data_IF_419277818586
#
_entry.id   IF_419277818586
#
_cell.length_a   1.000
_cell.length_b   1.000
_cell.length_c   1.000
_cell.angle_alpha   90.00
_cell.angle_beta   90.00
_cell.angle_gamma   90.00
#
_symmetry.space_group_name_H-M   'P 1'
#
loop_
_entity.id
_entity.type
_entity.pdbx_description
1 polymer ?
#
# COMPACT_ATOMS: atom_id res chain seq x y z
N UNK A 1 -27.47 19.31 -19.94
CA UNK A 1 -27.99 20.28 -18.92
C UNK A 1 -27.75 19.84 -17.37
N UNK A 2 -26.47 20.48 -17.01
CA UNK A 2 -26.10 21.13 -15.66
C UNK A 2 -26.77 19.83 -14.35
N UNK A 3 -25.51 19.54 -13.48
CA UNK A 3 -24.39 19.62 -12.73
C UNK A 3 -23.38 19.50 -12.46
N UNK A 4 -22.31 20.02 -13.46
CA UNK A 4 -21.11 19.93 -12.63
C UNK A 4 -20.44 20.30 -11.58
N UNK A 5 -20.05 19.69 -10.46
CA UNK A 5 -19.20 20.44 -9.28
C UNK A 5 -17.94 19.91 -9.44
N UNK A 6 -17.23 21.18 -9.87
CA UNK A 6 -15.62 21.40 -10.28
C UNK A 6 -15.57 21.49 -8.44
N UNK A 7 -14.85 20.36 -7.58
CA UNK A 7 -13.93 20.90 -6.44
C UNK A 7 -12.79 20.61 -6.52
N UNK A 8 -12.40 21.61 -6.29
CA UNK A 8 -11.08 22.41 -6.45
C UNK A 8 -9.96 21.76 -5.30
N UNK A 9 -9.37 20.84 -5.07
CA UNK A 9 -8.85 20.69 -4.16
C UNK A 9 -7.02 20.51 -4.38
N UNK A 10 -5.98 21.25 -4.17
CA UNK A 10 -4.92 21.22 -4.65
C UNK A 10 -3.87 20.08 -4.61
N UNK A 11 -3.75 19.38 -5.66
CA UNK A 11 -2.67 19.94 -6.71
C UNK A 11 -1.52 19.70 -6.50
N UNK A 12 -0.04 19.14 -6.31
CA UNK A 12 1.00 19.25 -6.74
C UNK A 12 1.08 19.72 -7.94
N UNK A 13 1.16 21.01 -8.15
CA UNK A 13 1.23 21.44 -9.72
C UNK A 13 2.22 21.46 -10.72
N UNK A 14 1.44 20.43 -11.98
CA UNK A 14 2.28 20.94 -13.42
C UNK A 14 2.71 22.26 -13.10
N UNK A 15 3.50 23.07 -12.87
CA UNK A 15 3.77 24.08 -12.82
C UNK A 15 4.21 25.41 -12.03
N UNK A 16 4.34 24.48 -10.55
CA UNK A 16 4.62 25.54 -9.34
C UNK A 16 5.58 24.84 -8.19
N UNK A 17 7.21 25.40 -8.58
CA UNK A 17 7.93 24.68 -7.82
C UNK A 17 7.87 23.21 -7.54
N UNK A 18 8.96 22.23 -8.02
CA UNK A 18 10.09 21.42 -7.51
C UNK A 18 11.25 22.93 -6.70
N UNK A 19 10.26 23.22 -5.30
CA UNK A 19 10.31 22.88 -4.22
C UNK A 19 11.24 22.12 -3.50
N UNK A 20 12.39 21.50 -3.88
CA UNK A 20 13.00 20.70 -3.52
C UNK A 20 12.65 20.95 -1.60
N UNK A 21 12.29 20.09 -0.95
CA UNK A 21 11.79 20.35 0.79
C UNK A 21 13.06 19.51 0.64
N UNK A 22 14.16 20.20 1.90
CA UNK A 22 14.76 19.34 2.19
C UNK A 22 14.68 18.63 3.44
N UNK A 23 14.71 17.17 3.35
CA UNK A 23 13.78 16.24 4.13
C UNK A 23 14.78 15.70 5.39
N UNK A 24 15.95 15.76 4.83
CA UNK A 24 17.38 15.59 5.84
C UNK A 24 17.64 16.61 6.71
N UNK A 25 17.80 16.92 7.84
CA UNK A 25 18.37 17.53 8.69
C UNK A 25 17.24 18.49 9.32
N UNK A 26 15.88 18.88 8.82
CA UNK A 26 15.19 19.69 9.16
C UNK A 26 14.65 19.02 10.36
N UNK A 27 13.55 19.93 11.38
CA UNK A 27 13.04 19.45 12.30
C UNK A 27 11.78 19.33 11.72
N UNK A 28 10.86 18.47 12.20
CA UNK A 28 9.71 18.35 12.50
C UNK A 28 8.76 19.54 12.17
N UNK A 29 8.97 20.34 13.12
CA UNK A 29 8.15 21.55 13.52
C UNK A 29 8.06 22.56 12.15
N UNK A 30 10.03 22.57 12.41
CA UNK A 30 10.08 23.74 11.04
C UNK A 30 9.54 23.77 9.50
N UNK A 31 9.67 21.76 9.36
CA UNK A 31 8.46 21.43 7.76
C UNK A 31 7.87 21.82 8.14
N UNK A 32 6.99 21.25 9.31
CA UNK A 32 5.19 21.68 8.94
C UNK A 32 5.05 23.04 9.07
N UNK A 33 5.70 24.11 9.46
CA UNK A 33 5.25 25.20 9.54
C UNK A 33 5.42 25.83 8.00
N UNK A 34 6.52 25.38 7.24
CA UNK A 34 6.89 25.64 5.91
C UNK A 34 5.89 24.63 4.89
N UNK A 35 5.55 23.81 5.36
CA UNK A 35 4.21 22.91 4.28
C UNK A 35 2.62 24.08 4.67
N UNK A 36 2.77 23.76 5.78
CA UNK A 36 2.00 24.75 5.97
C UNK A 36 0.89 25.94 5.12
N UNK A 37 1.81 26.41 5.00
CA UNK A 37 1.91 27.86 3.58
C UNK A 37 1.83 27.09 2.32
N UNK A 38 1.35 26.06 1.83
CA UNK A 38 1.34 25.32 1.11
C UNK A 38 -0.44 24.57 1.07
N UNK A 39 -0.33 23.67 2.15
CA UNK A 39 -1.71 23.12 2.66
C UNK A 39 -1.78 23.65 4.20
N UNK A 40 -2.78 24.35 4.35
CA UNK A 40 -2.71 24.85 5.23
C UNK A 40 -4.05 24.45 6.73
N UNK A 41 -3.19 22.98 6.80
CA UNK A 41 -3.74 22.02 7.84
C UNK A 41 -2.22 21.13 8.20
N UNK A 42 -2.31 21.25 9.78
CA UNK A 42 -1.17 20.74 10.20
C UNK A 42 -0.80 19.43 9.81
N UNK A 43 -2.08 18.61 10.06
CA UNK A 43 -2.14 17.15 10.22
C UNK A 43 -2.01 16.41 8.23
N UNK A 44 -2.08 17.25 7.16
CA UNK A 44 -1.86 17.06 6.07
C UNK A 44 -0.68 17.37 5.95
N UNK A 45 0.22 18.75 6.32
CA UNK A 45 1.75 18.81 6.77
C UNK A 45 2.61 17.98 6.85
N UNK A 46 2.09 17.15 8.49
CA UNK A 46 2.91 16.38 9.13
C UNK A 46 2.49 14.59 8.43
N UNK A 47 2.01 14.44 7.89
CA UNK A 47 1.51 13.45 7.21
C UNK A 47 2.59 13.37 5.79
N UNK A 48 2.54 14.44 5.03
CA UNK A 48 2.98 14.51 4.02
C UNK A 48 4.97 14.82 3.91
N UNK A 49 5.13 15.53 5.55
CA UNK A 49 6.34 15.10 5.51
C UNK A 49 7.21 14.10 6.30
N UNK A 50 6.22 13.13 6.72
CA UNK A 50 6.46 11.80 6.84
C UNK A 50 6.57 10.98 5.78
N UNK A 51 6.12 10.94 5.43
CA UNK A 51 5.87 10.51 3.68
C UNK A 51 6.99 10.67 3.20
N UNK A 52 7.24 11.59 3.18
CA UNK A 52 8.53 11.94 2.62
C UNK A 52 9.65 11.42 3.00
N UNK A 53 9.93 11.67 4.19
CA UNK A 53 11.08 11.14 5.05
C UNK A 53 11.07 9.61 4.80
N UNK A 54 9.81 9.23 4.82
CA UNK A 54 9.82 7.48 5.31
C UNK A 54 10.92 7.32 3.48
N UNK A 55 10.27 7.94 2.77
CA UNK A 55 11.07 7.79 1.20
C UNK A 55 12.63 8.28 1.07
N UNK A 56 12.88 9.09 1.59
CA UNK A 56 14.47 9.39 1.41
C UNK A 56 15.56 8.44 2.82
N UNK A 57 14.39 7.83 3.64
CA UNK A 57 15.39 7.07 4.50
C UNK A 57 15.51 5.68 4.36
N UNK A 58 14.75 5.18 3.40
CA UNK A 58 14.47 4.11 2.55
C UNK A 58 15.47 3.56 1.24
N UNK A 59 16.65 4.75 1.26
CA UNK A 59 17.40 5.13 0.24
C UNK A 59 17.12 4.87 -1.65
N UNK A 60 15.54 5.40 -1.50
CA UNK A 60 14.52 5.39 -2.90
C UNK A 60 15.77 6.24 -3.84
N UNK A 61 16.04 6.05 -4.89
CA UNK A 61 17.04 6.90 -6.00
C UNK A 61 16.23 7.44 -6.51
N UNK A 62 15.01 8.24 -6.44
CA UNK A 62 14.25 8.78 -7.09
C UNK A 62 12.77 8.72 -6.25
N UNK A 63 12.39 9.66 -5.88
CA UNK A 63 10.72 10.17 -5.55
C UNK A 63 9.92 10.56 -6.48
N UNK A 64 9.34 10.10 -7.55
CA UNK A 64 8.41 11.17 -8.42
C UNK A 64 7.17 10.73 -7.56
N UNK A 65 6.77 12.28 -7.42
CA UNK A 65 5.43 12.20 -7.21
C UNK A 65 4.60 12.22 -8.62
N UNK A 66 3.92 11.20 -9.25
CA UNK A 66 3.49 11.67 -11.01
C UNK A 66 2.52 12.43 -10.67
N UNK A 67 1.58 12.47 -9.24
CA UNK A 67 -0.19 13.01 -9.49
C UNK A 67 -0.36 13.54 -8.16
N UNK A 68 -1.32 14.22 -8.26
CA UNK A 68 -2.20 14.74 -6.98
C UNK A 68 -2.66 13.69 -6.41
N UNK A 69 -2.43 13.96 -5.13
CA UNK A 69 -2.89 13.24 -3.94
C UNK A 69 -2.81 13.89 -2.39
N UNK A 70 -4.17 13.34 -1.14
CA UNK A 70 -3.86 13.91 -0.29
C UNK A 70 -4.22 12.69 0.52
N UNK A 71 -3.19 12.50 1.71
CA UNK A 71 -3.10 11.23 2.83
C UNK A 71 -3.60 11.85 4.08
N UNK A 72 -4.45 11.47 4.88
CA UNK A 72 -4.35 11.60 6.18
C UNK A 72 -3.86 10.28 6.67
N UNK A 73 -3.22 10.69 7.98
CA UNK A 73 -3.06 9.27 9.04
C UNK A 73 -3.99 8.98 8.93
N UNK A 74 -4.37 7.63 10.13
CA UNK A 74 -5.25 7.08 10.94
C UNK A 74 -4.48 7.36 12.56
N UNK A 75 -5.57 7.22 13.35
CA UNK A 75 -5.33 7.35 14.80
C UNK A 75 -6.81 7.39 15.47
N UNK A 76 -6.74 6.28 16.03
CA UNK A 76 -7.27 5.53 17.02
C UNK A 76 -8.42 6.79 17.71
N UNK A 77 -7.80 7.49 18.72
CA UNK A 77 -8.33 8.71 19.56
C UNK A 77 -8.91 9.94 18.31
N UNK A 78 -8.66 9.35 17.22
CA UNK A 78 -9.83 10.43 16.10
C UNK A 78 -11.06 9.73 15.51
N UNK A 79 -11.57 8.73 16.21
CA UNK A 79 -12.23 7.82 15.85
C UNK A 79 -12.31 7.43 14.45
N UNK A 80 -10.97 6.61 14.22
CA UNK A 80 -10.39 6.07 12.98
C UNK A 80 -9.21 7.05 12.13
N UNK A 81 -9.31 7.89 11.96
CA UNK A 81 -8.77 9.39 10.96
C UNK A 81 -9.66 10.43 11.27
N UNK A 82 -8.95 11.54 11.25
CA UNK A 82 -9.46 12.68 11.84
C UNK A 82 -10.28 13.20 10.80
N UNK A 83 -9.17 13.44 9.24
CA UNK A 83 -9.54 14.28 8.24
C UNK A 83 -10.09 13.32 7.30
N UNK A 84 -10.33 12.21 7.42
CA UNK A 84 -11.26 11.37 6.10
C UNK A 84 -11.95 10.39 6.77
N UNK A 85 -13.22 10.74 6.94
CA UNK A 85 -14.53 9.70 7.68
C UNK A 85 -15.66 8.83 6.64
N UNK A 86 -15.48 7.40 6.94
CA UNK A 86 -16.33 6.79 6.10
C UNK A 86 -17.51 6.56 7.11
N UNK A 87 -18.96 6.04 6.28
CA UNK A 87 -19.76 5.09 6.48
C UNK A 87 -20.20 4.40 5.88
N UNK A 88 -20.48 2.78 6.20
CA UNK A 88 -20.53 1.84 4.97
C UNK A 88 -22.13 1.72 4.70
N UNK A 89 -22.63 1.45 3.54
CA UNK A 89 -23.87 1.67 3.02
C UNK A 89 -23.85 0.59 2.40
N UNK A 90 -25.07 0.12 1.78
CA UNK A 90 -25.13 -1.55 1.34
C UNK A 90 -24.50 -1.87 0.03
N UNK A 91 -24.49 -1.15 -0.76
CA UNK A 91 -23.72 -0.97 -2.09
C UNK A 91 -22.47 -0.22 -2.20
N UNK A 92 -22.31 0.86 -1.27
CA UNK A 92 -21.36 1.73 -1.43
C UNK A 92 -21.17 2.57 -0.04
N UNK A 93 -19.58 3.51 -0.03
CA UNK A 93 -19.25 3.67 1.23
C UNK A 93 -19.58 5.23 0.76
N UNK A 94 -19.97 6.13 2.40
CA UNK A 94 -20.25 7.60 1.99
C UNK A 94 -18.94 7.83 2.71
N UNK A 95 -18.24 8.81 2.31
CA UNK A 95 -16.98 9.08 2.43
C UNK A 95 -17.37 10.84 2.56
N UNK A 96 -16.84 11.45 3.99
CA UNK A 96 -16.85 12.76 3.99
C UNK A 96 -15.51 13.14 4.63
N UNK A 97 -14.07 14.08 3.78
CA UNK A 97 -12.76 14.61 3.62
C UNK A 97 -12.51 15.80 3.87
N UNK A 98 -11.82 16.11 4.94
CA UNK A 98 -11.75 17.65 5.21
C UNK A 98 -10.79 18.20 4.14
N UNK A 99 -11.55 19.39 3.73
CA UNK A 99 -10.95 19.95 3.18
C UNK A 99 -9.71 21.21 3.66
N UNK A 100 -8.20 20.93 3.45
CA UNK A 100 -7.09 21.53 3.96
C UNK A 100 -7.31 23.08 3.80
N UNK A 101 -8.39 23.59 3.04
CA UNK A 101 -7.88 25.15 2.59
C UNK A 101 -9.54 25.85 3.55
N UNK A 102 -10.38 25.14 3.10
CA UNK A 102 -12.16 25.40 3.94
C UNK A 102 -11.88 25.43 5.18
N UNK A 103 -11.34 24.26 5.62
CA UNK A 103 -11.70 23.46 6.77
C UNK A 103 -12.77 22.72 6.89
N UNK A 104 -14.00 22.69 5.67
CA UNK A 104 -15.16 22.43 5.53
C UNK A 104 -14.77 20.65 4.91
N UNK A 105 -16.06 19.98 5.53
CA UNK A 105 -15.89 18.91 4.95
C UNK A 105 -16.96 18.52 3.57
N UNK A 106 -15.96 17.91 3.03
CA UNK A 106 -16.32 17.64 1.89
C UNK A 106 -17.19 15.77 1.53
N UNK A 107 -18.25 15.94 0.76
CA UNK A 107 -18.74 14.60 0.82
C UNK A 107 -18.45 13.64 -0.50
N UNK A 108 -18.60 12.60 -0.59
CA UNK A 108 -18.91 11.79 -2.05
C UNK A 108 -18.82 10.66 -1.89
N UNK A 109 -19.01 9.63 -2.63
CA UNK A 109 -19.32 8.05 -2.68
C UNK A 109 -18.07 7.26 -3.10
N UNK A 110 -18.08 6.51 -2.14
CA UNK A 110 -16.90 5.57 -3.02
C UNK A 110 -17.20 3.90 -3.14
N UNK A 111 -16.89 3.60 -3.88
CA UNK A 111 -17.36 2.26 -4.54
C UNK A 111 -16.10 1.35 -4.11
N UNK A 112 -16.22 0.33 -3.60
CA UNK A 112 -15.55 -0.83 -3.37
C UNK A 112 -16.57 -2.36 -3.45
N UNK A 113 -15.29 -3.24 -3.99
CA UNK A 113 -15.95 -4.95 -4.06
C UNK A 113 -17.16 -4.88 -3.25
N UNK A 114 -18.29 -5.97 -3.15
CA UNK A 114 -18.88 -6.50 -2.06
C UNK A 114 -17.84 -6.47 -1.23
N UNK A 115 -17.29 -7.81 -1.29
CA UNK A 115 -16.22 -8.25 -0.92
C UNK A 115 -15.63 -7.51 0.75
N UNK A 116 -15.67 -6.70 0.05
CA UNK A 116 -14.67 -5.68 1.34
C UNK A 116 -16.05 -4.60 2.54
N UNK A 117 -16.85 -4.82 1.69
CA UNK A 117 -18.15 -4.26 2.87
C UNK A 117 -18.47 -4.68 4.54
N UNK A 118 -17.79 -5.75 4.55
CA UNK A 118 -17.78 -6.43 5.64
C UNK A 118 -16.83 -6.53 6.64
N UNK A 119 -15.67 -5.81 6.20
CA UNK A 119 -14.49 -5.71 6.67
C UNK A 119 -14.56 -4.15 6.84
N UNK A 120 -15.24 -3.55 6.09
CA UNK A 120 -15.22 -2.14 6.34
C UNK A 120 -16.25 -1.62 7.33
N UNK A 121 -17.02 -2.28 7.32
CA UNK A 121 -18.24 -2.69 8.49
C UNK A 121 -17.44 -2.47 9.86
N UNK A 122 -16.87 -3.35 9.98
CA UNK A 122 -16.01 -4.05 11.01
C UNK A 122 -14.65 -2.77 11.54
N UNK A 123 -13.87 -2.50 10.58
CA UNK A 123 -13.26 -1.56 10.81
C UNK A 123 -13.89 -0.03 10.86
N UNK A 124 -15.42 0.51 10.80
CA UNK A 124 -16.13 1.78 11.00
C UNK A 124 -16.11 1.32 12.22
N UNK A 125 -16.81 0.13 13.01
CA UNK A 125 -17.10 -0.23 14.45
C UNK A 125 -15.77 -0.18 15.34
N UNK A 126 -14.55 -0.71 14.96
CA UNK A 126 -13.83 -0.29 15.68
C UNK A 126 -13.18 0.95 15.69
N UNK A 127 -12.90 2.00 14.53
CA UNK A 127 -12.69 3.12 14.66
C UNK A 127 -13.68 4.02 15.52
N UNK A 128 -15.31 3.70 15.67
CA UNK A 128 -16.06 4.19 16.35
C UNK A 128 -15.58 4.23 17.54
N UNK A 129 -15.37 2.58 18.24
CA UNK A 129 -15.11 2.29 19.65
C UNK A 129 -13.72 3.16 19.98
N UNK A 130 -12.80 3.96 19.05
CA UNK A 130 -11.48 3.81 19.25
C UNK A 130 -10.21 3.16 19.54
N UNK A 131 -10.75 1.86 19.13
CA UNK A 131 -9.90 0.69 19.00
C UNK A 131 -8.72 0.36 18.54
N UNK A 132 -9.24 1.16 17.24
CA UNK A 132 -8.52 0.96 15.60
C UNK A 132 -8.44 2.59 14.86
N UNK A 133 -7.05 2.75 14.23
CA UNK A 133 -7.07 3.54 13.35
C UNK A 133 -6.85 3.16 11.91
N UNK A 134 -7.55 4.09 10.97
CA UNK A 134 -6.82 3.62 9.29
C UNK A 134 -6.54 4.98 8.57
N UNK A 135 -5.26 4.71 7.82
CA UNK A 135 -4.76 5.64 6.85
C UNK A 135 -5.49 6.00 6.10
N UNK A 136 -5.73 6.95 5.21
CA UNK A 136 -6.60 7.24 3.97
C UNK A 136 -5.68 7.86 2.78
N UNK A 137 -5.99 7.57 1.50
CA UNK A 137 -5.46 8.80 1.12
C UNK A 137 -5.74 8.83 -0.25
N UNK A 138 -6.35 9.84 -0.66
CA UNK A 138 -7.24 10.32 -1.77
C UNK A 138 -6.21 10.76 -3.33
N UNK A 139 -6.57 10.05 -4.59
CA UNK A 139 -5.80 10.15 -5.79
C UNK A 139 -6.72 10.91 -6.65
N UNK A 140 -6.18 12.03 -7.11
CA UNK A 140 -7.21 12.70 -8.56
C UNK A 140 -6.38 11.88 -9.50
N UNK A 141 -7.09 11.30 -10.32
CA UNK A 141 -6.84 11.15 -11.71
C UNK A 141 -8.52 11.67 -12.45
N UNK A 142 -8.58 10.72 -13.78
CA UNK A 142 -9.88 11.18 -14.36
C UNK A 142 -11.05 11.23 -13.15
N UNK A 143 -11.12 9.91 -12.20
CA UNK A 143 -11.36 10.27 -11.07
C UNK A 143 -10.86 9.85 -9.84
N UNK A 144 -11.42 10.48 -8.67
CA UNK A 144 -11.26 10.65 -7.79
C UNK A 144 -11.34 9.41 -6.74
N UNK A 145 -9.66 8.62 -6.68
CA UNK A 145 -9.90 7.17 -5.72
C UNK A 145 -9.50 7.59 -4.17
N UNK A 146 -10.25 6.29 -3.70
CA UNK A 146 -9.64 6.46 -2.21
C UNK A 146 -9.55 5.34 -1.70
N UNK A 147 -8.07 5.52 -1.52
CA UNK A 147 -7.77 3.84 -0.63
C UNK A 147 -7.35 4.17 0.80
N UNK A 148 -8.14 3.12 1.15
CA UNK A 148 -7.64 2.94 3.11
C UNK A 148 -6.89 2.09 3.49
N UNK A 149 -5.85 2.30 4.38
CA UNK A 149 -4.74 2.13 4.54
C UNK A 149 -4.96 0.89 6.04
N UNK A 150 -5.56 -0.41 5.68
CA UNK A 150 -6.10 -1.27 6.85
C UNK A 150 -5.41 -2.13 7.81
N UNK A 151 -5.14 -1.90 8.63
CA UNK A 151 -5.09 -3.08 9.99
C UNK A 151 -4.62 -4.38 9.35
N UNK A 152 -2.91 -4.80 9.01
CA UNK A 152 -3.33 -6.16 8.30
C UNK A 152 -3.51 -7.37 8.87
N UNK A 153 -3.71 -7.39 10.48
CA UNK A 153 -4.55 -8.45 11.56
C UNK A 153 -6.12 -8.35 10.64
N UNK A 154 -6.79 -7.11 10.31
CA UNK A 154 -7.99 -7.01 10.27
C UNK A 154 -8.10 -7.61 8.68
N UNK A 155 -7.29 -7.10 7.65
CA UNK A 155 -7.51 -7.70 6.41
C UNK A 155 -7.31 -9.19 6.39
N UNK A 156 -6.42 -10.07 7.11
CA UNK A 156 -6.28 -11.17 6.96
C UNK A 156 -7.15 -11.97 7.74
N UNK A 157 -7.97 -11.18 8.99
CA UNK A 157 -9.23 -11.89 9.05
C UNK A 157 -10.50 -12.40 7.87
N UNK A 158 -10.82 -11.15 7.24
CA UNK A 158 -11.96 -11.37 6.10
C UNK A 158 -11.01 -12.00 4.81
N UNK A 159 -9.94 -11.93 4.50
CA UNK A 159 -9.41 -12.16 3.05
C UNK A 159 -8.35 -13.30 3.17
N UNK A 160 -7.55 -13.94 4.88
CA UNK A 160 -6.82 -15.01 4.15
C UNK A 160 -8.23 -16.18 4.20
N UNK A 161 -7.34 -17.08 3.17
CA UNK A 161 -8.18 -18.25 3.40
C UNK A 161 -7.46 -19.36 4.64
N UNK A 162 -8.52 -20.20 5.22
CA UNK A 162 -8.37 -21.21 5.78
C UNK A 162 -6.59 -21.50 5.62
N UNK A 163 -6.10 -21.68 6.69
CA UNK A 163 -4.54 -22.33 6.53
C UNK A 163 -4.81 -23.99 5.80
N UNK A 164 -4.76 -24.10 4.41
CA UNK A 164 -4.82 -25.11 4.16
C UNK A 164 -4.18 -26.34 5.06
N UNK A 165 -4.80 -26.80 5.15
CA UNK A 165 -4.63 -28.32 6.05
C UNK A 165 -3.11 -28.92 5.23
N UNK A 166 -1.94 -27.78 5.23
CA UNK A 166 -0.94 -28.38 4.56
C UNK A 166 -0.23 -29.80 5.05
N UNK A 167 0.50 -30.56 4.97
CA UNK A 167 1.39 -31.73 5.83
C UNK A 167 2.38 -30.76 6.70
N UNK A 168 2.14 -29.43 7.15
CA UNK A 168 3.48 -28.57 8.17
C UNK A 168 4.68 -28.36 6.81
N UNK A 169 4.77 -28.79 5.71
CA UNK A 169 5.84 -28.29 4.85
C UNK A 169 6.18 -26.27 5.21
N UNK A 170 7.22 -26.00 4.86
CA UNK A 170 7.06 -24.48 4.60
C UNK A 170 8.27 -24.70 3.51
N UNK A 171 7.93 -23.67 2.76
CA UNK A 171 9.02 -23.49 1.52
C UNK A 171 9.51 -21.75 2.17
N UNK A 172 10.70 -21.91 1.47
CA UNK A 172 12.01 -20.67 1.64
C UNK A 172 12.39 -20.64 -0.33
N UNK A 173 12.31 -19.29 -0.55
CA UNK A 173 12.55 -18.84 -1.79
C UNK A 173 14.27 -17.82 -1.79
N UNK A 174 14.93 -18.38 -2.81
CA UNK A 174 15.88 -17.64 -3.33
C UNK A 174 15.74 -17.24 -4.61
N UNK A 175 15.40 -15.69 -4.32
CA UNK A 175 15.39 -15.01 -6.11
C UNK A 175 16.71 -14.20 -6.59
N UNK A 176 17.22 -15.08 -7.45
CA UNK A 176 18.52 -14.14 -8.18
C UNK A 176 17.87 -13.18 -9.84
N UNK A 177 18.97 -12.89 -9.76
CA UNK A 177 18.51 -11.91 -11.66
C UNK A 177 18.37 -13.13 -12.71
N UNK A 178 18.87 -14.36 -12.17
CA UNK A 178 18.80 -15.62 -13.72
C UNK A 178 17.92 -17.02 -13.50
N UNK A 179 17.80 -17.10 -11.61
CA UNK A 179 16.90 -18.10 -11.30
C UNK A 179 15.84 -17.97 -10.28
N UNK A 180 14.68 -18.82 -9.81
CA UNK A 180 14.70 -18.59 -8.66
C UNK A 180 14.69 -20.65 -8.30
N UNK A 181 15.55 -20.37 -7.01
CA UNK A 181 15.51 -21.24 -6.11
C UNK A 181 14.19 -21.50 -4.77
N UNK A 182 13.29 -22.85 -4.88
CA UNK A 182 12.90 -23.16 -3.68
C UNK A 182 13.37 -24.29 -3.01
N UNK A 183 13.39 -24.23 -1.69
CA UNK A 183 13.52 -24.91 -0.51
C UNK A 183 12.38 -25.52 0.17
N UNK A 184 12.06 -26.57 0.32
CA UNK A 184 10.60 -26.98 0.93
C UNK A 184 11.26 -28.20 2.24
N UNK A 185 10.58 -27.45 3.32
CA UNK A 185 11.06 -28.01 4.71
C UNK A 185 10.06 -28.86 5.70
N UNK A 186 10.36 -29.75 6.41
CA UNK A 186 9.54 -29.72 7.24
C UNK A 186 10.02 -30.26 8.38
N UNK A 187 9.77 -29.65 9.76
CA UNK A 187 10.46 -29.59 10.82
C UNK A 187 11.92 -29.79 10.90
N UNK A 188 12.66 -28.90 10.48
CA UNK A 188 13.85 -28.25 9.84
C UNK A 188 14.45 -29.10 9.17
N UNK A 189 13.89 -30.37 8.35
CA UNK A 189 14.99 -31.08 7.24
C UNK A 189 14.07 -30.51 6.07
N UNK A 190 14.88 -30.45 4.73
CA UNK A 190 14.65 -30.45 3.72
C UNK A 190 14.12 -31.55 2.73
N UNK A 191 13.01 -31.65 2.47
CA UNK A 191 11.91 -32.43 1.95
C UNK A 191 11.98 -32.51 0.41
N UNK A 192 12.12 -31.27 -0.12
CA UNK A 192 12.60 -31.40 -1.45
C UNK A 192 13.15 -29.81 -1.95
N UNK A 193 13.96 -29.76 -3.20
CA UNK A 193 14.37 -28.35 -3.82
C UNK A 193 14.03 -28.51 -5.57
N UNK A 194 13.63 -27.18 -5.76
CA UNK A 194 13.80 -26.92 -6.88
C UNK A 194 13.84 -25.50 -7.80
N UNK A 195 14.70 -25.72 -8.84
CA UNK A 195 14.98 -24.52 -9.43
C UNK A 195 14.57 -24.26 -10.58
N UNK A 196 14.10 -23.45 -11.11
CA UNK A 196 13.28 -22.66 -12.31
C UNK A 196 14.12 -21.48 -12.66
N UNK A 197 15.01 -21.92 -14.03
CA UNK A 197 16.38 -21.10 -14.43
C UNK A 197 15.98 -20.26 -15.82
N UNK A 198 16.57 -18.94 -15.81
CA UNK A 198 15.74 -17.97 -16.67
C UNK A 198 17.42 -16.82 -17.27
N UNK A 199 18.76 -18.04 -17.42
CA UNK A 199 19.92 -16.95 -17.34
C UNK A 199 19.85 -16.11 -18.38
N UNK A 200 18.70 -15.88 -19.63
CA UNK A 200 19.05 -15.20 -20.61
C UNK A 200 18.71 -13.75 -20.05
N UNK A 201 18.02 -13.52 -19.05
CA UNK A 201 17.08 -12.20 -18.64
C UNK A 201 18.84 -11.45 -18.02
N UNK A 202 20.07 -12.16 -18.04
CA UNK A 202 21.25 -11.34 -17.52
C UNK A 202 21.86 -10.94 -18.45
N UNK A 203 22.15 -11.24 -20.13
CA UNK A 203 22.46 -11.08 -21.11
C UNK A 203 22.26 -9.58 -21.70
N UNK A 204 23.62 -8.55 -21.38
CA UNK A 204 23.59 -7.31 -21.97
C UNK A 204 22.59 -7.18 -23.00
N UNK A 205 21.91 -6.00 -23.02
CA UNK A 205 20.70 -5.89 -24.25
C UNK A 205 19.27 -6.76 -23.88
N UNK A 206 19.18 -7.73 -22.72
CA UNK A 206 17.88 -7.97 -23.14
C UNK A 206 17.34 -7.30 -22.69
N UNK A 207 15.77 -7.45 -23.25
CA UNK A 207 14.48 -6.35 -22.93
C UNK A 207 14.04 -6.71 -21.42
N UNK A 208 13.99 -5.17 -20.48
CA UNK A 208 13.39 -5.36 -19.11
C UNK A 208 12.41 -6.29 -18.84
N UNK A 209 11.01 -5.68 -19.79
CA UNK A 209 9.79 -6.24 -20.01
C UNK A 209 9.63 -7.66 -19.91
N UNK A 210 10.37 -8.20 -20.69
CA UNK A 210 10.66 -9.44 -20.87
C UNK A 210 10.99 -10.04 -20.00
N UNK A 211 12.44 -9.97 -19.19
CA UNK A 211 13.01 -10.04 -17.73
C UNK A 211 12.17 -9.92 -16.33
N UNK A 212 10.99 -9.21 -16.43
CA UNK A 212 10.12 -9.13 -15.61
C UNK A 212 9.24 -10.26 -15.67
N UNK A 213 8.48 -10.62 -17.01
CA UNK A 213 7.27 -11.61 -17.15
C UNK A 213 8.09 -12.96 -17.44
N UNK A 214 9.14 -13.52 -17.57
CA UNK A 214 9.87 -14.34 -17.15
C UNK A 214 10.18 -14.71 -15.49
N UNK A 215 10.75 -13.82 -14.91
CA UNK A 215 10.69 -13.93 -13.94
C UNK A 215 9.14 -14.34 -13.05
N UNK A 216 8.27 -13.57 -13.33
CA UNK A 216 6.50 -13.41 -13.25
C UNK A 216 6.35 -14.82 -13.07
N UNK A 217 6.46 -15.97 -14.29
CA UNK A 217 6.19 -16.68 -14.79
C UNK A 217 6.66 -17.62 -14.01
N UNK A 218 8.51 -17.39 -13.85
CA UNK A 218 8.71 -18.82 -12.71
C UNK A 218 8.28 -18.71 -11.39
N UNK A 219 7.77 -17.57 -11.04
CA UNK A 219 7.22 -17.41 -10.00
C UNK A 219 6.01 -18.37 -9.81
N UNK A 220 5.12 -18.05 -10.86
CA UNK A 220 3.47 -18.69 -10.73
C UNK A 220 3.99 -20.19 -10.64
N UNK A 221 4.67 -20.63 -11.72
CA UNK A 221 5.20 -22.03 -11.54
C UNK A 221 5.34 -22.57 -10.26
N UNK A 222 6.20 -21.87 -9.31
CA UNK A 222 7.02 -22.18 -8.52
C UNK A 222 5.83 -22.06 -7.73
N UNK A 223 4.82 -20.95 -7.60
CA UNK A 223 3.67 -21.14 -6.47
C UNK A 223 2.59 -22.57 -7.33
N UNK A 224 2.06 -22.62 -8.34
CA UNK A 224 1.55 -23.73 -8.65
C UNK A 224 2.53 -25.49 -8.08
N UNK A 225 3.99 -25.41 -8.31
CA UNK A 225 4.25 -26.46 -7.90
C UNK A 225 4.22 -26.74 -6.23
N UNK A 226 4.65 -25.66 -5.31
CA UNK A 226 3.94 -25.88 -3.98
C UNK A 226 2.59 -26.12 -3.43
N UNK A 227 1.52 -25.69 -4.07
CA UNK A 227 0.19 -25.95 -3.77
C UNK A 227 -0.03 -27.70 -3.98
N UNK A 228 0.79 -27.47 -5.68
CA UNK A 228 0.48 -29.38 -5.98
C UNK A 228 1.15 -30.35 -4.59
N UNK A 229 2.11 -30.11 -4.30
CA UNK A 229 2.39 -31.00 -3.18
C UNK A 229 2.32 -30.68 -1.68
N UNK A 230 1.31 -29.36 -1.70
CA UNK A 230 1.03 -29.23 -0.24
C UNK A 230 1.09 -28.40 0.98
N UNK A 231 2.24 -27.77 0.48
CA UNK A 231 2.92 -26.53 0.87
C UNK A 231 1.41 -25.47 1.05
N UNK A 232 1.12 -25.14 2.77
CA UNK A 232 0.10 -24.42 2.60
C UNK A 232 0.11 -23.09 2.57
N UNK A 233 -0.40 -21.92 1.96
CA UNK A 233 -0.28 -20.39 1.43
C UNK A 233 0.27 -19.80 2.57
N UNK A 234 0.11 -20.34 3.47
CA UNK A 234 0.36 -19.33 4.97
C UNK A 234 1.73 -19.65 5.49
N UNK A 235 2.68 -20.58 4.26
CA UNK A 235 4.25 -21.04 5.13
C UNK A 235 4.99 -20.45 4.12
N UNK A 236 4.61 -19.75 3.26
CA UNK A 236 5.32 -18.84 1.77
C UNK A 236 6.57 -17.93 2.15
N UNK A 237 7.41 -18.47 3.24
CA UNK A 237 8.14 -16.87 4.08
C UNK A 237 9.27 -16.53 2.63
N UNK A 238 8.84 -15.73 2.04
CA UNK A 238 10.14 -15.16 1.53
C UNK A 238 11.02 -14.40 2.40
N UNK A 239 12.47 -15.10 2.71
CA UNK A 239 13.38 -14.52 3.30
C UNK A 239 14.21 -13.90 1.98
N UNK A 240 14.43 -13.60 1.31
CA UNK A 240 15.56 -12.61 0.62
C UNK A 240 16.32 -12.62 1.44
N UNK A 241 17.49 -13.16 1.40
CA UNK A 241 19.11 -12.89 1.97
C UNK A 241 19.63 -12.54 0.97
N UNK A 242 19.71 -10.99 1.20
CA UNK A 242 20.68 -10.45 0.37
C UNK A 242 21.68 -10.21 0.51
N UNK A 243 22.57 -11.30 -0.33
CA UNK A 243 23.84 -11.80 -0.23
C UNK A 243 24.61 -10.22 -0.77
N UNK A 244 25.53 -10.32 0.39
CA UNK A 244 26.51 -8.97 -0.12
C UNK A 244 26.83 -8.55 -1.49
#
# INVERSE_FOLDING_TARGET
>A
MLIYFTLVILVFTRSLVLREFPVGGVSLNDAVKELYNIIPYAFYAETAYKQALALVENKGSKVEVKRRWIACRGNKSDNGNRNCKFHVSEDHVLVKVKDPWSKEWVYGKAYFGKEYLPLLLELEDLSQRKDEGYGAVIFFKEKSMLHLQIPLWLYLKYFSSPKPSGYGLIAGFDLNSDRLNVVVNKDGRVITTKTWWFPDVTRPGFPKDIAGALRLNALTEALEFLSRIGVGGSSLGAKAVIGK
#
